data_IF_999747991677
#
_entry.id   IF_999747991677
#
_cell.length_a   1.000
_cell.length_b   1.000
_cell.length_c   1.000
_cell.angle_alpha   90.00
_cell.angle_beta   90.00
_cell.angle_gamma   90.00
#
_symmetry.space_group_name_H-M   'P 1'
#
loop_
_entity.id
_entity.type
_entity.pdbx_description
1 polymer ?
#
# COMPACT_ATOMS: atom_id res chain seq x y z
N UNK A 1 4.98 6.61 2.94
CA UNK A 1 5.48 5.52 1.83
C UNK A 1 5.50 6.35 0.56
N UNK A 2 6.33 7.98 0.54
CA UNK A 2 6.50 8.48 -0.41
C UNK A 2 5.40 8.71 -1.90
N UNK A 3 5.29 9.67 -2.67
CA UNK A 3 4.34 9.30 -3.41
C UNK A 3 4.32 8.66 -4.71
N UNK A 4 5.52 7.37 -4.84
CA UNK A 4 5.31 6.59 -6.24
C UNK A 4 4.91 5.44 -5.73
N UNK A 5 3.68 4.92 -6.03
CA UNK A 5 3.37 3.63 -5.72
C UNK A 5 4.76 2.35 -5.49
N UNK A 6 4.28 1.71 -4.49
CA UNK A 6 5.29 0.69 -4.26
C UNK A 6 5.82 -0.76 -5.19
N UNK A 7 4.35 -0.99 -6.34
CA UNK A 7 4.46 -1.47 -7.36
C UNK A 7 6.19 -0.78 -8.36
N UNK A 8 6.08 0.39 -8.34
CA UNK A 8 6.76 1.00 -9.46
C UNK A 8 8.33 1.33 -8.99
N UNK A 9 8.20 1.11 -7.48
CA UNK A 9 9.67 1.20 -6.48
C UNK A 9 10.31 -0.44 -6.74
N UNK A 10 9.05 -1.07 -6.94
CA UNK A 10 9.98 -2.83 -6.50
C UNK A 10 9.21 -3.34 -7.70
N UNK A 11 9.39 -3.18 -8.91
CA UNK A 11 9.11 -4.00 -10.18
C UNK A 11 9.24 -5.42 -9.95
N UNK A 12 10.77 -5.65 -9.84
CA UNK A 12 11.16 -6.94 -9.66
C UNK A 12 10.55 -7.98 -8.68
N UNK A 13 9.97 -7.69 -7.01
CA UNK A 13 9.20 -7.88 -6.57
C UNK A 13 7.55 -8.19 -6.77
N UNK A 14 7.21 -7.15 -7.49
CA UNK A 14 5.76 -7.31 -7.53
C UNK A 14 5.53 -8.26 -8.69
N UNK A 15 6.31 -8.20 -9.48
CA UNK A 15 6.48 -9.49 -10.71
C UNK A 15 5.93 -10.76 -10.37
N UNK A 16 6.63 -11.13 -9.30
CA UNK A 16 7.06 -12.18 -8.63
C UNK A 16 5.96 -13.06 -7.18
N UNK A 17 4.82 -11.53 -7.19
CA UNK A 17 4.06 -11.88 -6.09
C UNK A 17 3.00 -12.95 -6.32
N UNK A 18 2.59 -13.94 -5.92
CA UNK A 18 1.46 -14.76 -6.06
C UNK A 18 0.18 -13.94 -5.73
N UNK A 19 0.06 -13.17 -4.81
CA UNK A 19 -1.21 -12.72 -4.59
C UNK A 19 -1.08 -11.10 -4.46
N UNK A 20 -1.57 -10.47 -5.35
CA UNK A 20 -1.90 -9.47 -6.02
C UNK A 20 -2.73 -8.24 -5.50
N UNK A 21 -4.05 -9.29 -5.16
CA UNK A 21 -5.11 -8.75 -4.58
C UNK A 21 -5.36 -8.73 -2.49
N UNK A 22 -4.11 -8.63 -2.26
CA UNK A 22 -3.82 -8.17 -1.07
C UNK A 22 -4.22 -6.80 -0.48
N UNK A 23 -4.45 -6.54 0.59
CA UNK A 23 -5.04 -5.58 1.73
C UNK A 23 -3.69 -5.50 2.28
N UNK A 24 -3.31 -3.95 2.58
CA UNK A 24 -1.96 -3.57 3.35
C UNK A 24 -2.45 -4.18 4.76
N UNK A 25 -3.50 -4.23 5.23
CA UNK A 25 -3.97 -4.43 6.85
C UNK A 25 -3.87 -6.22 6.93
N UNK A 26 -3.95 -6.77 5.92
CA UNK A 26 -3.70 -7.98 5.91
C UNK A 26 -2.39 -9.07 5.63
N UNK A 27 -1.49 -7.78 5.37
CA UNK A 27 -0.43 -7.93 5.11
C UNK A 27 0.53 -8.08 6.24
N UNK A 28 0.21 -6.84 6.52
CA UNK A 28 0.99 -6.28 7.96
C UNK A 28 0.48 -7.07 9.64
N UNK A 29 -0.84 -7.80 9.44
CA UNK A 29 -1.08 -7.83 10.60
C UNK A 29 -0.35 -9.30 11.41
N UNK A 30 0.26 -10.13 10.44
CA UNK A 30 0.52 -11.24 11.53
C UNK A 30 2.62 -11.16 11.15
N UNK A 31 3.56 -11.78 12.22
CA UNK A 31 4.42 -11.30 11.96
C UNK A 31 5.19 -13.13 11.69
N UNK A 32 5.93 -13.50 10.26
CA UNK A 32 6.36 -12.67 9.88
C UNK A 32 5.19 -11.92 8.56
N UNK A 33 5.56 -11.51 8.02
CA UNK A 33 4.38 -10.68 6.79
C UNK A 33 3.89 -11.78 5.89
N UNK A 34 2.39 -11.92 5.53
CA UNK A 34 2.09 -12.55 4.59
C UNK A 34 2.13 -11.97 3.69
N UNK A 35 3.05 -12.60 2.71
CA UNK A 35 3.61 -12.41 1.54
C UNK A 35 4.49 -13.80 0.92
N UNK A 36 3.14 -14.39 -0.36
CA UNK A 36 3.95 -15.11 -1.21
C UNK A 36 4.76 -15.09 -1.90
N UNK A 37 5.83 -15.73 -2.81
CA UNK A 37 6.33 -15.48 -4.25
C UNK A 37 6.06 -16.72 -5.13
N UNK A 38 5.96 -16.19 -6.19
CA UNK A 38 6.52 -17.56 -7.27
C UNK A 38 7.71 -18.03 -7.35
N UNK A 39 8.41 -17.30 -7.04
CA UNK A 39 9.78 -17.53 -7.61
C UNK A 39 10.76 -17.28 -6.34
N UNK A 40 12.23 -17.87 -6.14
CA UNK A 40 13.02 -17.33 -4.64
C UNK A 40 13.83 -16.07 -4.94
N UNK A 41 13.65 -15.52 -3.63
CA UNK A 41 13.93 -14.60 -3.75
C UNK A 41 15.67 -14.54 -3.20
N UNK A 42 16.37 -14.51 -4.52
CA UNK A 42 18.06 -14.45 -4.46
C UNK A 42 18.71 -13.67 -5.29
N UNK A 43 19.55 -12.89 -4.66
CA UNK A 43 20.57 -11.63 -5.52
C UNK A 43 19.52 -10.23 -4.89
N UNK A 44 19.46 -9.89 -5.83
CA UNK A 44 19.64 -7.82 -5.63
C UNK A 44 17.61 -8.06 -5.45
N UNK A 45 17.28 -9.53 -5.64
CA UNK A 45 15.37 -9.50 -5.14
C UNK A 45 15.22 -9.85 -3.62
N UNK A 46 16.42 -10.41 -2.93
CA UNK A 46 16.31 -10.40 -1.66
C UNK A 46 16.63 -9.02 -1.11
N UNK A 47 17.52 -8.34 -1.30
CA UNK A 47 17.88 -7.23 -0.88
C UNK A 47 16.79 -6.22 -1.25
N UNK A 48 16.38 -6.28 -2.36
CA UNK A 48 14.58 -5.34 -2.43
C UNK A 48 14.04 -5.90 -1.27
N UNK A 49 13.68 -7.34 -0.91
CA UNK A 49 12.55 -7.50 -0.03
C UNK A 49 13.24 -7.06 1.37
N UNK A 50 14.31 -7.35 1.78
CA UNK A 50 14.75 -6.70 2.93
C UNK A 50 14.67 -5.11 3.27
N UNK A 51 15.00 -4.39 1.60
CA UNK A 51 14.67 -3.32 2.17
C UNK A 51 12.64 -2.61 2.25
N UNK A 52 12.68 -3.79 1.08
CA UNK A 52 10.82 -3.75 1.95
C UNK A 52 10.22 -3.42 2.81
N UNK A 53 10.54 -5.23 3.52
CA UNK A 53 10.43 -5.48 5.00
C UNK A 53 10.52 -4.16 6.13
N UNK A 54 11.80 -3.38 5.98
CA UNK A 54 12.65 -2.60 6.86
C UNK A 54 11.46 -1.24 6.44
N UNK A 55 11.01 -0.55 5.58
CA UNK A 55 10.33 0.41 5.32
C UNK A 55 8.56 -0.30 5.61
N UNK A 56 8.24 -1.49 5.41
CA UNK A 56 7.13 -1.52 6.27
C UNK A 56 6.77 -1.55 7.78
N UNK A 57 8.17 -2.05 8.59
CA UNK A 57 8.08 -2.19 9.78
C UNK A 57 7.97 -0.93 10.39
N UNK A 58 8.05 0.18 9.86
CA UNK A 58 8.38 1.66 10.14
C UNK A 58 7.21 2.15 10.21
N UNK A 59 6.07 0.98 9.12
CA UNK A 59 5.00 1.51 9.09
C UNK A 59 3.88 1.03 10.11
N UNK A 60 3.10 2.23 11.10
CA UNK A 60 2.07 2.18 11.86
C UNK A 60 1.20 2.15 11.29
N UNK A 61 0.02 1.45 11.17
CA UNK A 61 -1.37 1.49 10.73
C UNK A 61 -2.41 1.95 11.93
N UNK A 62 -2.76 3.02 11.41
CA UNK A 62 -3.64 3.50 12.20
C UNK A 62 -5.12 2.47 12.08
N UNK A 63 -6.29 2.27 13.23
CA UNK A 63 -7.54 2.21 13.27
C UNK A 63 -8.42 3.30 12.76
N UNK A 64 -7.75 4.45 12.22
CA UNK A 64 -8.55 5.52 11.57
C UNK A 64 -9.07 4.68 10.01
N UNK A 65 -10.52 5.09 9.52
CA UNK A 65 -10.73 4.48 8.29
C UNK A 65 -10.01 6.03 7.31
N UNK A 66 -9.62 4.56 6.35
CA UNK A 66 -8.67 5.97 5.06
C UNK A 66 -9.83 6.62 4.43
N UNK A 67 -9.33 7.73 4.31
CA UNK A 67 -9.57 9.01 3.44
C UNK A 67 -9.02 8.86 2.29
N UNK A 68 -10.09 8.68 1.25
CA UNK A 68 -10.00 8.87 -0.06
C UNK A 68 -10.64 10.48 -0.01
N UNK A 69 -9.46 10.93 -0.80
CA UNK A 69 -9.26 12.61 -1.37
C UNK A 69 -9.57 12.76 -2.13
N UNK A 70 -10.54 12.99 -3.15
CA UNK A 70 -10.23 13.16 -4.52
C UNK A 70 -9.91 14.84 -4.83
N UNK A 71 -8.91 15.00 -5.40
CA UNK A 71 -8.25 16.09 -5.32
C UNK A 71 -8.98 16.90 -6.72
N UNK A 72 -10.02 17.25 -7.05
CA UNK A 72 -11.16 17.71 -7.68
C UNK A 72 -11.17 19.56 -7.62
N UNK A 73 -10.64 20.21 -6.54
CA UNK A 73 -11.04 21.25 -6.70
C UNK A 73 -9.67 21.64 -5.29
N UNK A 74 -9.23 23.34 -5.16
CA UNK A 74 -7.66 23.87 -4.97
C UNK A 74 -7.73 23.26 -3.76
N UNK A 75 -9.04 22.79 -2.86
CA UNK A 75 -8.92 22.75 -1.41
C UNK A 75 -8.72 21.06 -1.02
N UNK A 76 -8.83 20.17 -2.12
CA UNK A 76 -8.09 18.92 -2.31
C UNK A 76 -8.77 17.91 -1.07
N UNK A 77 -9.53 18.36 -0.35
CA UNK A 77 -11.28 17.20 0.46
C UNK A 77 -12.26 17.34 -0.26
N UNK A 78 -12.82 16.07 -0.73
CA UNK A 78 -14.54 15.87 -0.93
C UNK A 78 -14.57 14.54 -0.01
N UNK A 79 -15.93 14.90 0.71
CA UNK A 79 -16.22 14.22 1.25
C UNK A 79 -17.90 13.78 0.90
N UNK A 80 -17.97 12.19 0.62
CA UNK A 80 -19.53 11.88 0.49
C UNK A 80 -20.17 12.65 0.75
N UNK A 81 -20.17 13.00 2.04
CA UNK A 81 -21.47 13.78 2.85
C UNK A 81 -21.58 15.12 2.11
N UNK A 82 -20.99 15.51 1.30
CA UNK A 82 -21.17 16.50 1.06
C UNK A 82 -21.91 16.82 -0.57
N UNK A 83 -21.98 15.49 -1.06
CA UNK A 83 -23.01 15.21 -2.27
C UNK A 83 -24.08 15.33 -2.15
N UNK A 84 -24.93 15.38 -1.24
CA UNK A 84 -26.16 16.03 -0.80
C UNK A 84 -26.85 16.68 -0.30
N UNK A 85 -25.98 18.12 -0.06
CA UNK A 85 -26.16 19.33 0.37
C UNK A 85 -26.65 20.10 -1.05
N UNK A 86 -26.06 19.83 -1.56
CA UNK A 86 -26.22 21.12 -3.39
C UNK A 86 -27.45 20.47 -3.91
N UNK A 87 -28.70 19.50 -3.78
CA UNK A 87 -29.52 19.56 -4.41
C UNK A 87 -30.75 20.05 -3.55
N UNK A 88 -30.57 20.92 -2.56
CA UNK A 88 -31.73 21.59 -1.62
C UNK A 88 -32.13 22.94 -2.46
#
# INVERSE_FOLDING_TARGET
>A
LGETPLALQYPSLYSIVQRRDAYVATVLQPTPLNIQFRRTLVGNRWDAWLHLVRRLMDVQLSQQPDRLCWKLTKNGEFSVKFMHLDVI
#
